data_IF_954924595280
#
_entry.id   IF_954924595280
#
_cell.length_a   1.000
_cell.length_b   1.000
_cell.length_c   1.000
_cell.angle_alpha   90.00
_cell.angle_beta   90.00
_cell.angle_gamma   90.00
#
_symmetry.space_group_name_H-M   'P 1'
#
loop_
_entity.id
_entity.type
_entity.pdbx_description
1 polymer ?
#
# COMPACT_ATOMS: atom_id res chain seq x y z
N UNK A 1 -38.81 4.92 -16.07
CA UNK A 1 -37.71 3.82 -16.83
C UNK A 1 -36.40 4.19 -15.55
N UNK A 2 -36.15 3.01 -14.81
CA UNK A 2 -35.00 2.97 -13.84
C UNK A 2 -33.66 2.58 -14.92
N UNK A 3 -33.11 3.70 -15.17
CA UNK A 3 -31.52 2.96 -16.20
C UNK A 3 -30.65 1.67 -15.06
N UNK A 4 -31.17 0.49 -14.95
CA UNK A 4 -30.22 0.04 -14.27
C UNK A 4 -29.13 -0.17 -15.54
N UNK A 5 -27.90 0.29 -14.84
CA UNK A 5 -26.44 0.21 -15.77
C UNK A 5 -26.13 -1.29 -14.81
N UNK A 6 -26.07 -2.44 -15.69
CA UNK A 6 -25.86 -3.13 -15.40
C UNK A 6 -24.32 -3.46 -15.26
N UNK A 7 -23.65 -3.36 -13.98
CA UNK A 7 -22.08 -3.42 -14.05
C UNK A 7 -21.95 -4.71 -14.25
N UNK A 8 -21.20 -4.99 -15.42
CA UNK A 8 -21.04 -6.87 -15.02
C UNK A 8 -19.89 -6.96 -14.28
N UNK A 9 -19.73 -8.00 -13.58
CA UNK A 9 -19.40 -8.68 -12.94
C UNK A 9 -18.35 -9.26 -13.71
N UNK A 10 -17.49 -9.12 -15.03
CA UNK A 10 -16.07 -8.93 -15.72
C UNK A 10 -15.16 -8.13 -15.40
N UNK A 11 -15.60 -6.89 -15.07
CA UNK A 11 -14.58 -5.97 -14.44
C UNK A 11 -13.65 -6.55 -13.17
N UNK A 12 -14.10 -7.06 -12.42
CA UNK A 12 -13.19 -7.61 -11.02
C UNK A 12 -12.55 -8.52 -11.22
N UNK A 13 -11.22 -8.07 -11.69
CA UNK A 13 -10.08 -8.65 -12.41
C UNK A 13 -9.72 -10.05 -10.81
N UNK A 14 -9.12 -10.94 -10.86
CA UNK A 14 -9.19 -11.92 -9.83
C UNK A 14 -7.92 -11.05 -8.89
N UNK A 15 -7.98 -10.83 -7.85
CA UNK A 15 -7.30 -10.57 -6.90
C UNK A 15 -5.50 -10.72 -6.55
N UNK A 16 -5.49 -12.11 -7.25
CA UNK A 16 -4.33 -12.37 -7.14
C UNK A 16 -3.48 -11.36 -8.41
N UNK A 17 -4.36 -11.11 -9.39
CA UNK A 17 -3.74 -10.84 -10.97
C UNK A 17 -3.05 -9.35 -10.57
N UNK A 18 -4.32 -8.53 -10.22
CA UNK A 18 -3.73 -6.98 -9.27
C UNK A 18 -2.74 -6.88 -8.26
N UNK A 19 -2.57 -8.20 -7.26
CA UNK A 19 -1.66 -8.44 -6.46
C UNK A 19 -0.19 -8.47 -7.19
N UNK A 20 -0.15 -9.40 -8.47
CA UNK A 20 1.24 -9.38 -9.33
C UNK A 20 1.59 -8.16 -9.86
N UNK A 21 0.64 -7.66 -10.52
CA UNK A 21 0.42 -6.00 -10.85
C UNK A 21 1.15 -4.65 -10.12
N UNK A 22 1.26 -4.75 -8.92
CA UNK A 22 0.88 -4.33 -8.03
C UNK A 22 3.08 -4.08 -7.58
N UNK A 23 3.53 -5.70 -7.79
CA UNK A 23 4.97 -5.92 -7.63
C UNK A 23 5.42 -5.71 -9.31
N UNK A 24 5.14 -5.31 -10.31
CA UNK A 24 5.69 -4.84 -11.80
C UNK A 24 6.87 -3.31 -11.26
N UNK A 25 7.94 -3.99 -12.22
CA UNK A 25 8.81 -2.86 -11.81
C UNK A 25 9.42 -2.02 -12.49
N UNK A 26 8.53 -2.10 -13.72
CA UNK A 26 8.35 -1.08 -14.95
C UNK A 26 6.95 -0.79 -15.31
N UNK A 27 6.63 0.10 -14.98
CA UNK A 27 4.88 0.40 -15.43
C UNK A 27 5.00 2.01 -16.38
N UNK A 28 3.86 1.72 -16.97
CA UNK A 28 2.71 3.21 -17.53
C UNK A 28 2.62 4.03 -16.85
N UNK A 29 2.61 4.92 -17.13
CA UNK A 29 1.89 5.85 -16.28
C UNK A 29 1.65 7.05 -16.98
N UNK A 30 0.27 7.66 -16.78
CA UNK A 30 -0.96 8.15 -17.41
C UNK A 30 -0.53 9.77 -16.65
N UNK A 31 -1.01 10.73 -17.01
CA UNK A 31 -1.44 11.67 -16.03
C UNK A 31 -2.75 11.90 -15.75
N UNK A 32 -3.62 11.79 -15.21
CA UNK A 32 -5.04 11.61 -14.93
C UNK A 32 -5.41 13.32 -15.70
N UNK A 33 -5.79 13.35 -16.65
CA UNK A 33 -6.58 14.63 -17.17
C UNK A 33 -7.50 14.85 -17.38
N UNK A 34 -8.51 13.69 -16.90
CA UNK A 34 -10.07 13.70 -17.47
C UNK A 34 -10.93 13.57 -15.86
N UNK A 35 -10.17 13.62 -14.78
CA UNK A 35 -10.32 13.48 -13.30
C UNK A 35 -11.57 14.95 -13.10
N UNK A 36 -12.75 14.70 -12.28
CA UNK A 36 -13.45 16.15 -11.32
C UNK A 36 -12.55 17.20 -10.70
N UNK A 37 -11.00 16.74 -10.11
CA UNK A 37 -10.57 17.78 -9.69
C UNK A 37 -10.16 19.08 -11.12
N UNK A 38 -10.11 18.38 -12.21
CA UNK A 38 -9.63 19.44 -13.04
C UNK A 38 -11.21 20.46 -13.38
N UNK A 39 -12.47 20.22 -12.90
CA UNK A 39 -13.35 21.08 -13.57
C UNK A 39 -12.97 22.25 -12.16
N UNK A 40 -12.66 22.01 -11.05
CA UNK A 40 -12.28 22.65 -10.09
C UNK A 40 -10.90 23.61 -10.29
N UNK A 41 -10.03 23.44 -10.67
CA UNK A 41 -8.99 23.90 -10.51
C UNK A 41 -7.67 23.89 -11.53
N UNK A 42 -8.54 24.44 -13.20
CA UNK A 42 -7.84 24.45 -14.09
C UNK A 42 -5.53 24.91 -13.73
N UNK A 43 -5.01 23.60 -13.86
CA UNK A 43 -3.76 24.09 -13.96
C UNK A 43 -2.75 23.09 -13.94
N UNK A 44 -3.02 21.98 -13.24
CA UNK A 44 -2.33 20.89 -12.59
C UNK A 44 -2.58 19.46 -12.51
N UNK A 45 -2.59 18.48 -12.95
CA UNK A 45 -3.23 17.39 -12.19
C UNK A 45 -2.71 16.61 -11.23
N UNK A 46 -3.64 16.82 -10.44
CA UNK A 46 -3.39 16.47 -8.83
C UNK A 46 -3.02 14.42 -8.71
N UNK A 47 -3.41 13.54 -9.78
CA UNK A 47 -3.78 12.38 -10.05
C UNK A 47 -2.27 12.03 -10.86
N UNK A 48 -1.86 10.62 -10.96
CA UNK A 48 -1.37 10.03 -12.07
C UNK A 48 -1.49 8.72 -11.93
N UNK A 49 -2.35 7.87 -13.10
CA UNK A 49 -2.57 6.85 -13.36
C UNK A 49 -1.58 5.99 -13.79
N UNK A 50 -1.01 4.64 -12.72
CA UNK A 50 -0.71 3.83 -13.52
C UNK A 50 -1.77 2.90 -13.96
N UNK A 51 -1.38 2.45 -15.52
CA UNK A 51 -2.26 2.10 -16.43
C UNK A 51 -2.02 0.47 -16.24
N UNK A 52 -1.24 -0.34 -15.43
CA UNK A 52 -0.87 -1.56 -15.09
C UNK A 52 -2.23 -1.84 -14.52
N UNK A 53 -2.64 -0.88 -12.93
CA UNK A 53 -3.47 -1.21 -11.89
C UNK A 53 -4.69 -0.95 -11.69
N UNK A 54 -4.95 0.80 -12.47
CA UNK A 54 -5.81 1.56 -12.59
C UNK A 54 -5.62 2.24 -11.36
N UNK A 55 -4.75 2.42 -10.69
CA UNK A 55 -4.63 3.25 -9.36
C UNK A 55 -4.16 4.49 -9.53
N UNK A 56 -4.68 5.56 -9.13
CA UNK A 56 -4.40 7.15 -8.70
C UNK A 56 -3.01 7.50 -7.80
N UNK A 57 -2.06 7.65 -8.03
CA UNK A 57 -0.95 8.48 -7.29
C UNK A 57 -1.02 9.54 -7.83
N UNK A 58 -0.43 10.67 -6.43
CA UNK A 58 -0.31 11.95 -6.67
C UNK A 58 0.75 12.00 -7.43
N UNK A 59 0.42 13.16 -8.24
CA UNK A 59 1.10 13.83 -8.98
C UNK A 59 2.22 14.48 -8.88
N UNK A 60 3.46 14.17 -8.30
CA UNK A 60 4.64 14.69 -7.97
C UNK A 60 5.57 14.86 -8.76
N UNK A 61 6.55 15.78 -8.99
CA UNK A 61 7.70 16.06 -9.62
C UNK A 61 8.48 14.83 -9.10
N UNK A 62 9.24 14.36 -10.08
CA UNK A 62 10.12 13.58 -10.09
C UNK A 62 11.03 13.57 -8.67
N UNK A 63 11.83 15.20 -8.91
CA UNK A 63 13.07 15.22 -8.15
C UNK A 63 12.80 15.28 -6.45
N UNK A 64 10.95 15.78 -6.41
CA UNK A 64 10.27 15.46 -4.62
C UNK A 64 10.39 13.91 -4.31
N UNK A 65 9.61 13.24 -5.25
CA UNK A 65 9.82 11.90 -4.92
C UNK A 65 11.25 11.08 -5.07
N UNK A 66 12.16 11.51 -5.37
CA UNK A 66 13.58 10.87 -5.35
C UNK A 66 14.23 11.36 -3.80
N UNK A 67 13.65 12.52 -3.45
CA UNK A 67 14.13 13.00 -2.66
C UNK A 67 13.23 12.16 -1.16
N UNK A 68 12.52 11.93 -1.49
CA UNK A 68 11.38 11.14 -0.69
C UNK A 68 11.85 9.79 -0.46
N UNK A 69 11.93 9.22 -1.75
CA UNK A 69 12.71 7.88 -1.74
C UNK A 69 14.34 7.37 -1.27
N UNK A 70 14.59 9.16 -1.15
CA UNK A 70 16.11 9.27 -0.37
C UNK A 70 16.09 9.49 0.64
N UNK A 71 15.09 9.80 1.60
CA UNK A 71 14.97 10.13 2.93
C UNK A 71 13.87 8.63 3.60
N UNK A 72 13.77 7.75 2.57
CA UNK A 72 13.23 6.43 2.99
C UNK A 72 14.56 5.73 3.11
N UNK A 73 15.55 6.18 2.15
CA UNK A 73 16.88 4.60 2.72
C UNK A 73 17.19 4.62 3.88
N UNK A 74 17.07 5.79 4.60
CA UNK A 74 17.69 6.09 6.12
C UNK A 74 16.44 5.77 7.12
N UNK A 75 15.34 5.98 6.72
CA UNK A 75 14.58 5.80 7.07
C UNK A 75 13.71 4.44 7.82
N UNK A 76 14.03 3.94 6.37
CA UNK A 76 12.84 2.16 6.38
C UNK A 76 13.53 1.28 7.88
N UNK A 77 14.69 0.96 7.56
CA UNK A 77 15.02 0.48 8.59
C UNK A 77 15.08 0.75 9.97
N UNK A 78 15.02 1.37 10.72
CA UNK A 78 15.31 2.20 12.06
C UNK A 78 13.22 1.89 12.67
N UNK A 79 13.04 2.54 11.39
CA UNK A 79 11.56 2.89 11.77
C UNK A 79 10.76 1.27 11.94
N UNK A 80 10.81 0.37 10.65
CA UNK A 80 10.35 -0.74 10.08
C UNK A 80 11.31 -2.01 10.83
N UNK A 81 12.41 -1.56 11.51
CA UNK A 81 12.82 -2.51 12.78
C UNK A 81 12.14 -2.33 13.95
N UNK A 82 11.72 -1.32 14.68
CA UNK A 82 10.85 -1.66 15.58
C UNK A 82 8.84 -1.62 15.47
N UNK A 83 9.02 -1.18 14.90
CA UNK A 83 7.27 -1.88 14.16
C UNK A 83 6.99 -3.38 13.90
N UNK A 84 8.53 -3.84 13.39
CA UNK A 84 8.91 -5.37 13.49
C UNK A 84 8.85 -6.26 14.36
N UNK A 85 9.11 -5.68 15.52
CA UNK A 85 9.22 -6.70 16.93
C UNK A 85 7.75 -6.71 16.99
N UNK A 86 7.27 -5.13 17.50
CA UNK A 86 5.81 -5.58 17.96
C UNK A 86 5.08 -6.69 17.15
N UNK A 87 4.99 -6.58 16.06
CA UNK A 87 4.12 -6.75 15.06
C UNK A 87 4.45 -8.26 14.61
N UNK A 88 5.54 -8.75 14.73
CA UNK A 88 6.09 -10.01 14.73
C UNK A 88 5.97 -11.41 16.09
N UNK A 89 6.29 -10.45 17.04
CA UNK A 89 5.99 -10.74 18.36
C UNK A 89 4.57 -11.35 19.08
N UNK A 90 3.44 -10.04 18.74
CA UNK A 90 2.28 -10.24 18.69
C UNK A 90 1.43 -11.06 17.85
N UNK A 91 1.41 -11.43 16.74
CA UNK A 91 1.67 -12.06 15.46
C UNK A 91 2.05 -13.54 16.21
N UNK A 92 2.69 -13.67 16.57
CA UNK A 92 3.84 -14.84 17.25
C UNK A 92 3.53 -15.29 18.18
N UNK A 93 2.86 -14.09 19.12
CA UNK A 93 2.32 -15.14 20.58
C UNK A 93 0.64 -15.19 20.58
N UNK A 94 -0.12 -14.62 19.06
CA UNK A 94 -1.24 -15.10 19.16
C UNK A 94 -1.26 -16.56 18.57
N UNK A 95 -0.43 -16.90 17.65
CA UNK A 95 -0.04 -17.94 17.18
C UNK A 95 -0.15 -19.23 18.74
N UNK A 96 0.96 -18.76 19.23
CA UNK A 96 1.64 -19.74 20.11
C UNK A 96 0.46 -19.66 21.65
N UNK A 97 -0.33 -18.55 21.56
CA UNK A 97 -1.33 -19.15 22.94
C UNK A 97 -2.66 -19.83 21.72
N UNK A 98 -2.38 -19.94 20.19
CA UNK A 98 -3.75 -20.66 19.92
C UNK A 98 -4.89 -19.28 19.87
N UNK A 99 -4.88 -17.84 19.90
CA UNK A 99 -5.55 -17.15 20.31
C UNK A 99 -6.76 -16.91 19.29
N UNK A 100 -6.24 -17.12 17.91
CA UNK A 100 -6.97 -17.48 16.45
C UNK A 100 -8.77 -18.49 16.80
N UNK A 101 -8.33 -19.27 17.66
CA UNK A 101 -9.06 -20.76 17.86
C UNK A 101 -9.96 -19.91 19.42
N UNK A 102 -9.68 -19.17 20.61
CA UNK A 102 -10.18 -18.91 21.19
C UNK A 102 -11.66 -18.07 20.73
N UNK A 103 -12.74 -18.48 21.22
CA UNK A 103 -14.17 -17.81 21.40
C UNK A 103 -14.16 -16.31 21.92
N UNK A 104 -13.92 -15.29 21.66
CA UNK A 104 -14.11 -14.24 21.94
C UNK A 104 -15.67 -14.14 22.82
N UNK A 105 -15.71 -14.11 23.81
CA UNK A 105 -16.95 -13.34 24.72
C UNK A 105 -17.29 -12.12 24.26
N UNK A 106 -18.18 -12.20 23.22
CA UNK A 106 -18.65 -10.44 23.34
C UNK A 106 -19.18 -10.23 21.32
N UNK A 107 -18.23 -10.63 20.69
CA UNK A 107 -18.68 -11.09 19.40
C UNK A 107 -19.86 -11.82 18.53
N UNK A 108 -20.81 -11.41 18.63
CA UNK A 108 -22.17 -12.27 17.46
C UNK A 108 -21.66 -12.89 16.34
N UNK A 109 -20.36 -13.45 15.97
CA UNK A 109 -19.56 -13.90 14.82
C UNK A 109 -19.68 -15.31 14.86
N UNK A 110 -20.61 -16.21 14.07
CA UNK A 110 -20.49 -17.49 13.72
C UNK A 110 -19.43 -18.34 13.63
N UNK A 111 -19.38 -18.88 14.68
CA UNK A 111 -17.66 -19.47 14.41
C UNK A 111 -17.71 -20.59 13.33
N UNK A 112 -16.41 -20.21 12.56
CA UNK A 112 -15.48 -20.57 11.39
C UNK A 112 -14.56 -21.01 11.53
N UNK A 113 -13.97 -22.41 11.47
CA UNK A 113 -13.11 -23.00 12.20
C UNK A 113 -11.37 -22.28 10.47
N UNK A 114 -12.43 -22.35 9.25
CA UNK A 114 -12.18 -22.02 8.06
C UNK A 114 -11.34 -20.69 8.42
N UNK A 115 -11.95 -19.35 8.50
CA UNK A 115 -11.49 -18.59 8.88
C UNK A 115 -10.47 -18.23 9.56
N UNK A 116 -10.69 -18.48 10.81
CA UNK A 116 -9.26 -18.61 11.85
C UNK A 116 -8.24 -19.53 11.23
N UNK A 117 -8.43 -20.73 10.65
CA UNK A 117 -7.16 -21.18 9.82
C UNK A 117 -6.76 -20.33 9.55
N UNK A 118 -7.28 -19.84 8.09
CA UNK A 118 -6.74 -19.20 6.99
C UNK A 118 -6.24 -17.39 8.18
N UNK A 119 -6.67 -17.08 8.48
CA UNK A 119 -5.97 -15.84 9.77
C UNK A 119 -4.77 -16.07 10.22
N UNK A 120 -4.46 -17.36 11.28
CA UNK A 120 -3.42 -18.05 11.59
C UNK A 120 -2.51 -18.23 10.28
N UNK A 121 -2.89 -18.68 9.47
CA UNK A 121 -1.94 -18.65 8.32
C UNK A 121 -1.24 -17.85 7.96
N UNK A 122 -2.23 -16.51 7.62
CA UNK A 122 -1.74 -15.26 7.22
C UNK A 122 -1.05 -14.86 7.80
N UNK A 123 -0.96 -14.83 9.55
CA UNK A 123 -0.27 -14.31 10.41
C UNK A 123 1.25 -14.71 10.46
N UNK A 124 1.18 -16.44 10.13
CA UNK A 124 2.43 -17.24 9.82
C UNK A 124 3.10 -16.60 8.43
N UNK A 125 2.50 -16.23 7.49
CA UNK A 125 2.99 -16.15 6.23
C UNK A 125 3.45 -14.64 6.32
N UNK A 126 2.48 -13.50 7.13
CA UNK A 126 3.57 -12.43 6.81
C UNK A 126 4.66 -12.28 8.11
N UNK A 127 5.25 -13.57 8.79
CA UNK A 127 5.91 -13.48 9.90
C UNK A 127 7.66 -14.31 8.75
N UNK A 128 6.91 -15.36 8.19
CA UNK A 128 7.86 -15.89 7.59
C UNK A 128 7.77 -14.76 6.36
N UNK A 129 7.56 -14.43 5.13
CA UNK A 129 7.77 -13.23 4.35
C UNK A 129 8.65 -12.12 4.71
N UNK A 130 8.82 -11.58 6.18
CA UNK A 130 9.12 -10.42 6.31
C UNK A 130 10.44 -10.04 6.58
N UNK A 131 11.75 -11.02 6.39
CA UNK A 131 12.55 -10.15 6.34
C UNK A 131 13.21 -9.99 4.74
N UNK A 132 12.11 -10.91 3.80
CA UNK A 132 12.73 -10.71 2.27
C UNK A 132 11.12 -9.26 2.17
N UNK A 133 10.52 -8.94 2.79
CA UNK A 133 9.69 -7.54 2.75
C UNK A 133 11.02 -6.25 2.84
N UNK A 134 11.55 -6.76 4.12
CA UNK A 134 12.27 -5.81 4.60
C UNK A 134 13.28 -5.19 3.33
N UNK A 135 13.98 -6.27 2.90
CA UNK A 135 14.77 -6.45 1.57
C UNK A 135 14.15 -5.15 0.72
N UNK A 136 12.89 -5.76 0.08
CA UNK A 136 11.86 -5.33 -0.86
C UNK A 136 11.65 -3.66 -0.43
N UNK A 137 11.45 -3.15 0.94
CA UNK A 137 11.14 -1.60 1.08
C UNK A 137 12.57 -1.34 1.37
N UNK A 138 13.70 -1.40 1.45
CA UNK A 138 14.91 -0.91 1.18
C UNK A 138 15.22 -0.74 -0.42
N UNK A 139 15.52 -1.91 -1.20
CA UNK A 139 15.57 -1.84 -2.53
C UNK A 139 14.77 -0.91 -3.11
N UNK A 140 13.54 -0.96 -2.96
CA UNK A 140 12.57 0.17 -3.47
C UNK A 140 12.84 1.38 -3.06
N UNK A 141 13.09 1.49 -2.14
CA UNK A 141 13.52 3.27 -1.72
C UNK A 141 14.57 3.44 -2.65
N UNK A 142 15.78 2.70 -2.78
CA UNK A 142 17.13 2.87 -3.78
C UNK A 142 16.62 2.81 -4.90
N UNK A 143 15.74 1.94 -5.56
CA UNK A 143 15.44 1.95 -7.27
C UNK A 143 14.61 3.53 -7.86
N UNK A 144 13.47 3.96 -6.16
CA UNK A 144 13.06 5.50 -6.45
C UNK A 144 14.02 6.26 -6.39
N UNK A 145 15.00 6.29 -6.01
CA UNK A 145 15.87 7.53 -6.24
C UNK A 145 16.17 7.27 -8.18
N UNK A 146 16.20 6.66 -8.40
CA UNK A 146 16.70 6.13 -9.89
C UNK A 146 15.33 6.51 -10.90
N UNK A 147 14.46 5.56 -10.52
CA UNK A 147 12.85 5.45 -11.15
C UNK A 147 11.86 5.79 -9.99
N UNK A 148 11.73 7.03 -9.87
CA UNK A 148 11.00 7.43 -8.61
C UNK A 148 9.12 7.26 -8.55
N UNK A 149 8.86 6.75 -9.73
CA UNK A 149 7.46 6.52 -9.71
C UNK A 149 7.07 5.15 -9.56
N UNK A 150 7.95 3.90 -10.41
CA UNK A 150 8.11 2.70 -10.31
C UNK A 150 8.71 2.09 -8.28
N UNK A 151 9.35 2.69 -8.01
CA UNK A 151 9.83 2.67 -6.84
C UNK A 151 9.33 3.12 -5.81
N UNK A 152 8.42 4.38 -5.80
CA UNK A 152 7.00 4.32 -4.96
C UNK A 152 6.22 3.97 -4.48
N UNK A 153 5.81 3.11 -6.52
CA UNK A 153 4.48 1.78 -6.12
C UNK A 153 5.12 0.78 -5.44
N UNK A 154 6.31 0.55 -5.60
CA UNK A 154 6.68 -0.84 -5.07
C UNK A 154 6.98 -0.47 -3.88
N UNK A 155 7.18 0.36 -3.39
CA UNK A 155 7.49 0.52 -1.88
C UNK A 155 6.36 0.51 -1.29
N UNK A 156 5.12 1.42 -1.86
CA UNK A 156 3.93 1.20 -1.11
C UNK A 156 3.39 -0.15 -1.31
N UNK A 157 3.64 -1.06 -2.44
CA UNK A 157 3.39 -2.27 -2.03
C UNK A 157 3.64 -3.38 -0.96
N UNK A 158 4.76 -3.23 -1.16
CA UNK A 158 5.65 -4.14 0.58
C UNK A 158 5.38 -3.58 1.56
N UNK A 159 4.71 -2.41 1.90
CA UNK A 159 4.04 -2.03 3.07
C UNK A 159 2.70 -2.48 3.06
N UNK A 160 1.96 -2.24 1.91
CA UNK A 160 0.34 -2.61 1.94
C UNK A 160 0.72 -3.92 2.07
N UNK A 161 1.20 -4.91 1.81
CA UNK A 161 1.55 -6.21 1.77
C UNK A 161 2.02 -6.69 3.12
N UNK A 162 2.62 -6.27 3.97
CA UNK A 162 3.01 -6.63 5.23
C UNK A 162 2.37 -5.87 6.55
N UNK A 163 1.73 -4.77 6.33
CA UNK A 163 0.95 -4.01 7.33
C UNK A 163 -0.39 -3.77 6.76
N UNK A 164 -1.16 -3.88 6.04
CA UNK A 164 -2.26 -3.90 5.31
C UNK A 164 -2.65 -2.20 5.15
N UNK A 165 -2.10 -1.53 5.55
CA UNK A 165 -1.99 -0.08 5.82
C UNK A 165 -0.07 0.59 5.63
N UNK A 166 -0.34 1.59 5.01
CA UNK A 166 0.85 2.86 5.59
C UNK A 166 1.36 2.62 6.49
N UNK A 167 2.86 2.66 6.63
CA UNK A 167 3.72 3.29 8.39
C UNK A 167 4.28 4.48 7.55
N UNK A 168 5.24 4.21 6.70
CA UNK A 168 5.81 5.39 6.58
C UNK A 168 5.76 6.69 5.52
N UNK A 169 5.63 5.70 4.23
CA UNK A 169 5.06 6.41 2.88
C UNK A 169 3.79 6.76 2.59
N UNK A 170 2.58 6.91 3.57
CA UNK A 170 1.45 7.54 3.13
C UNK A 170 1.12 8.52 1.29
N UNK A 171 2.15 8.74 1.19
CA UNK A 171 2.14 10.15 0.17
C UNK A 171 2.67 8.78 -0.97
N UNK A 172 2.99 7.61 -1.08
CA UNK A 172 2.97 6.54 -1.87
C UNK A 172 1.65 5.82 -1.99
N UNK A 173 1.08 5.68 -1.25
CA UNK A 173 -0.19 4.64 -1.43
C UNK A 173 -0.97 5.59 -2.94
N UNK A 174 -1.97 4.21 -3.27
CA UNK A 174 -3.24 4.85 -3.95
C UNK A 174 -4.32 5.70 -3.52
N UNK A 175 -4.33 6.89 -4.16
CA UNK A 175 -5.60 7.67 -3.43
C UNK A 175 -5.16 8.17 -2.29
N UNK A 176 -3.51 8.66 -2.02
CA UNK A 176 -3.04 8.94 -0.86
C UNK A 176 -3.93 10.56 -0.49
N UNK A 177 -4.27 10.50 0.70
CA UNK A 177 -4.53 12.67 1.66
C UNK A 177 -3.70 13.27 2.17
N UNK A 178 -2.16 12.60 2.28
CA UNK A 178 -0.94 12.69 2.91
C UNK A 178 -0.13 12.88 2.37
N UNK A 179 0.99 14.20 2.93
CA UNK A 179 2.08 13.76 2.56
C UNK A 179 3.32 12.93 3.10
N UNK A 180 4.40 12.67 3.43
CA UNK A 180 5.60 11.95 3.66
C UNK A 180 5.17 12.44 5.23
N UNK A 181 5.35 11.68 6.07
CA UNK A 181 4.99 11.69 7.82
C UNK A 181 3.35 12.15 7.93
N UNK A 182 2.72 12.67 7.12
CA UNK A 182 1.36 12.81 7.32
C UNK A 182 1.18 14.48 7.26
N UNK A 183 1.56 15.10 6.51
CA UNK A 183 1.03 16.76 6.21
C UNK A 183 0.12 16.52 5.07
N UNK A 184 -0.47 17.87 4.63
CA UNK A 184 -2.24 17.75 4.03
C UNK A 184 -1.56 18.17 2.92
N UNK A 185 -2.23 17.50 2.24
CA UNK A 185 -1.93 17.52 0.19
C UNK A 185 -2.27 18.83 -0.21
N UNK A 186 -3.42 19.07 0.20
CA UNK A 186 -3.48 20.74 -0.26
C UNK A 186 -2.38 21.44 0.22
N UNK A 187 -1.95 21.22 1.30
CA UNK A 187 -0.45 22.32 0.86
C UNK A 187 0.82 22.43 0.20
N UNK A 188 0.71 23.36 -1.06
CA UNK A 188 1.74 23.07 -1.90
C UNK A 188 3.26 23.47 -1.04
N UNK A 189 3.78 22.50 -0.69
CA UNK A 189 5.13 22.68 -0.33
C UNK A 189 5.38 21.68 0.87
N UNK A 190 4.58 20.79 1.22
CA UNK A 190 4.49 19.81 2.31
C UNK A 190 5.61 18.45 2.17
N UNK A 191 6.79 18.02 2.58
CA UNK A 191 7.27 16.95 2.81
C UNK A 191 6.39 16.29 3.84
#
# INVERSE_FOLDING_TARGET
MVNTDIVTLTDLQPIPALIARDFQPINKWKVDIDGPQFEENPGVPKYRIDESTGRLYLNEQKVIVRLKCYTLIFATLPAHGIFLIGSVASRALKLATLSHFWCSKGRLKKYCLKARACNAGKDLLKIATHPFIVVGLEASAVYGVFQPYDGRKLYASFERAQYEKSMLAPCFQPDSKKHLLGGDIESRGAF
#
